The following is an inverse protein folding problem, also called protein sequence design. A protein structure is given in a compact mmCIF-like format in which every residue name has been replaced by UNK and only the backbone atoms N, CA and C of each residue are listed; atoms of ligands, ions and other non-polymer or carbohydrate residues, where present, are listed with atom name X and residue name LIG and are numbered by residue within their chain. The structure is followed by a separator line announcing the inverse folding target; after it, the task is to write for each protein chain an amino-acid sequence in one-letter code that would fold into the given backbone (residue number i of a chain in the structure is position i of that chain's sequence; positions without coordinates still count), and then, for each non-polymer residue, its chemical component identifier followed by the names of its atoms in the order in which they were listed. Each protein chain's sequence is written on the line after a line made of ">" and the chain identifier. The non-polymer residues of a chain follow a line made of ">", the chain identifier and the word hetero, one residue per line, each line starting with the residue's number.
data_IF_119534760048
#
_entry.id   IF_119534760048
#
_cell.length_a   1.000
_cell.length_b   1.000
_cell.length_c   1.000
_cell.angle_alpha   90.00
_cell.angle_beta   90.00
_cell.angle_gamma   90.00
#
_symmetry.space_group_name_H-M   'P 1'
#
loop_
_entity.id
_entity.type
_entity.pdbx_description
1 polymer ?
#
# COMPACT_ATOMS: atom_id res chain seq x y z
N UNK A 1 12.22 8.51 26.10
CA UNK A 1 12.06 9.24 24.92
C UNK A 1 11.95 10.57 25.08
N UNK A 2 12.67 11.51 23.79
CA UNK A 2 12.82 12.59 23.65
C UNK A 2 11.38 13.73 23.46
N UNK A 3 11.33 14.92 24.18
CA UNK A 3 10.77 15.70 23.56
C UNK A 3 9.45 15.52 22.75
N UNK A 4 10.33 15.33 21.76
CA UNK A 4 9.64 15.49 20.16
C UNK A 4 8.87 13.75 20.25
N UNK A 5 9.54 12.75 21.07
CA UNK A 5 8.55 11.59 20.78
C UNK A 5 7.39 11.95 21.11
N UNK A 6 6.67 12.06 22.67
CA UNK A 6 6.36 12.93 23.38
C UNK A 6 5.36 13.42 22.79
N UNK A 7 5.57 13.95 22.12
CA UNK A 7 4.68 15.36 21.28
C UNK A 7 3.95 14.81 20.21
N UNK A 8 4.67 13.94 19.44
CA UNK A 8 4.05 12.99 18.24
C UNK A 8 3.60 12.07 18.11
N UNK A 9 3.54 11.52 19.81
CA UNK A 9 2.80 10.69 20.54
C UNK A 9 1.67 10.96 20.78
N UNK A 10 1.42 12.45 21.77
CA UNK A 10 0.55 12.99 22.12
C UNK A 10 -0.46 13.37 20.38
N UNK A 11 0.29 13.99 19.45
CA UNK A 11 -0.47 13.97 17.98
C UNK A 11 -1.61 12.53 17.50
N UNK A 12 -0.60 11.54 17.52
CA UNK A 12 -0.88 10.37 17.33
C UNK A 12 -2.46 10.20 18.02
N UNK A 13 -2.79 10.21 19.67
CA UNK A 13 -3.56 10.21 20.60
C UNK A 13 -4.96 11.10 19.99
N UNK A 14 -4.83 12.33 19.63
CA UNK A 14 -5.50 13.26 19.42
C UNK A 14 -5.95 13.28 18.16
N UNK A 15 -5.46 12.43 16.64
CA UNK A 15 -5.99 12.53 15.60
C UNK A 15 -7.18 11.81 15.66
N UNK A 16 -8.15 12.12 14.87
CA UNK A 16 -9.36 11.15 14.72
C UNK A 16 -8.96 9.63 12.98
N UNK A 17 -8.57 8.84 13.76
CA UNK A 17 -8.03 8.31 12.99
C UNK A 17 -9.33 7.25 12.39
N UNK A 18 -10.39 7.42 13.13
CA UNK A 18 -11.72 6.53 12.41
C UNK A 18 -12.27 7.84 11.12
N UNK A 19 -11.85 9.05 11.50
CA UNK A 19 -12.07 10.21 10.27
C UNK A 19 -11.33 9.71 9.39
N UNK A 20 -9.92 10.04 9.59
CA UNK A 20 -8.91 10.15 8.79
C UNK A 20 -8.91 8.80 7.91
N UNK A 21 -9.12 7.56 8.81
CA UNK A 21 -9.47 6.52 7.63
C UNK A 21 -10.19 6.58 6.36
N UNK A 22 -11.61 7.10 7.11
CA UNK A 22 -12.29 7.16 5.95
C UNK A 22 -12.05 7.87 4.74
N UNK A 23 -11.52 9.02 5.04
CA UNK A 23 -11.63 10.11 4.03
C UNK A 23 -10.28 9.41 3.24
N UNK A 24 -9.05 8.64 3.54
CA UNK A 24 -8.36 7.91 3.12
C UNK A 24 -9.14 7.39 2.05
N UNK A 25 -9.63 5.80 2.75
CA UNK A 25 -10.67 5.04 1.88
C UNK A 25 -10.92 5.78 0.59
N UNK A 26 -11.77 6.90 1.28
CA UNK A 26 -12.31 7.48 -0.31
C UNK A 26 -11.53 8.16 -1.16
N UNK A 27 -10.52 8.44 -0.94
CA UNK A 27 -9.65 8.99 -2.24
C UNK A 27 -8.46 7.80 -2.75
N UNK A 28 -8.67 6.36 -2.12
CA UNK A 28 -8.18 5.57 -2.30
C UNK A 28 -8.82 4.52 -3.25
N UNK A 29 -10.16 5.13 -3.34
CA UNK A 29 -11.31 4.51 -4.41
C UNK A 29 -11.65 5.22 -5.77
N UNK A 30 -10.78 7.02 -5.31
CA UNK A 30 -11.07 7.59 -6.35
C UNK A 30 -10.55 7.16 -7.85
N UNK A 31 -11.18 7.08 -8.96
CA UNK A 31 -10.89 6.33 -10.27
C UNK A 31 -10.29 7.67 -11.21
N UNK A 32 -10.30 9.18 -10.38
CA UNK A 32 -10.46 10.33 -11.99
C UNK A 32 -8.54 10.22 -11.88
N UNK A 33 -8.15 9.85 -13.62
CA UNK A 33 -6.98 9.47 -13.68
C UNK A 33 -6.35 10.90 -13.59
N UNK A 34 -6.45 12.02 -13.08
CA UNK A 34 -5.26 12.90 -12.94
C UNK A 34 -5.22 12.48 -11.33
N UNK A 35 -5.90 11.69 -10.73
CA UNK A 35 -5.62 11.95 -9.39
C UNK A 35 -4.76 10.57 -9.14
N UNK A 36 -5.33 9.41 -9.48
CA UNK A 36 -5.16 8.40 -8.88
C UNK A 36 -3.52 7.61 -9.65
N UNK A 37 -3.68 8.03 -10.92
CA UNK A 37 -2.17 7.79 -11.14
C UNK A 37 -1.28 9.01 -10.45
N UNK A 38 -1.19 9.81 -10.45
CA UNK A 38 -0.87 10.59 -9.39
C UNK A 38 -0.01 10.06 -7.98
N UNK A 39 -0.83 9.69 -7.64
CA UNK A 39 -1.05 9.11 -6.18
C UNK A 39 -0.16 7.62 -6.42
N UNK A 40 -0.54 7.10 -7.29
CA UNK A 40 0.49 5.87 -7.54
C UNK A 40 1.82 5.54 -7.97
N UNK A 41 1.89 6.46 -8.78
CA UNK A 41 2.87 6.32 -9.05
C UNK A 41 4.11 7.91 -8.08
N UNK A 42 3.42 8.36 -7.32
CA UNK A 42 3.96 9.06 -6.08
C UNK A 42 4.55 7.97 -4.82
N UNK A 43 3.58 6.60 -4.66
CA UNK A 43 3.30 6.18 -3.89
C UNK A 43 4.68 4.60 -4.09
N UNK A 44 4.35 4.49 -5.47
CA UNK A 44 5.32 3.39 -5.85
C UNK A 44 6.92 4.31 -6.02
N UNK A 45 7.42 5.20 -6.17
CA UNK A 45 8.53 6.31 -6.15
C UNK A 45 8.91 6.05 -4.49
N UNK A 46 7.97 6.26 -3.67
CA UNK A 46 8.43 6.94 -2.46
C UNK A 46 8.63 5.93 -1.41
N UNK A 47 8.10 4.33 -1.63
CA UNK A 47 8.14 3.13 -1.19
C UNK A 47 8.91 2.44 -1.70
N UNK A 48 9.41 2.71 -2.98
CA UNK A 48 10.57 1.64 -3.96
C UNK A 48 9.81 0.42 -4.36
N UNK A 49 8.42 0.18 -4.53
CA UNK A 49 7.80 -0.75 -5.08
C UNK A 49 8.29 -1.38 -6.33
N UNK A 50 8.62 -2.65 -5.87
CA UNK A 50 9.25 -3.40 -7.13
C UNK A 50 7.76 -3.77 -7.92
N UNK A 51 7.64 -3.04 -8.89
CA UNK A 51 6.90 -3.37 -10.16
C UNK A 51 7.07 -4.90 -10.94
N UNK A 52 8.05 -5.08 -11.19
CA UNK A 52 8.65 -6.36 -11.96
C UNK A 52 8.04 -7.75 -11.11
N UNK A 53 7.97 -7.79 -9.90
CA UNK A 53 7.11 -8.72 -9.37
C UNK A 53 5.20 -8.57 -9.36
N UNK A 54 4.86 -7.87 -9.47
CA UNK A 54 3.33 -7.39 -9.89
C UNK A 54 3.06 -8.48 -11.32
N UNK A 55 1.78 -8.86 -11.65
CA UNK A 55 0.96 -9.57 -12.46
C UNK A 55 0.85 -8.02 -13.58
N UNK A 56 0.58 -7.61 -13.04
CA UNK A 56 0.08 -5.54 -14.01
C UNK A 56 1.26 -4.92 -13.56
N UNK A 57 2.08 -4.68 -14.19
CA UNK A 57 3.29 -3.62 -14.35
C UNK A 57 3.40 -2.51 -14.45
N UNK A 58 2.21 -2.21 -15.40
CA UNK A 58 2.05 -0.70 -15.64
C UNK A 58 1.17 -0.20 -14.20
N UNK A 59 2.00 0.86 -14.19
CA UNK A 59 0.74 1.42 -12.90
C UNK A 59 -0.11 2.26 -12.79
N UNK A 60 -0.62 2.54 -14.46
CA UNK A 60 -1.71 3.77 -14.86
C UNK A 60 -2.90 2.31 -15.21
N UNK A 61 -2.64 1.34 -15.70
CA UNK A 61 -3.76 0.31 -15.94
C UNK A 61 -4.22 -0.22 -14.51
N UNK A 62 -4.16 0.78 -13.32
CA UNK A 62 -4.99 0.22 -11.81
C UNK A 62 -5.93 1.11 -12.34
N UNK A 63 -7.40 0.79 -11.77
CA UNK A 63 -8.21 1.27 -11.96
C UNK A 63 -8.72 2.70 -10.87
N UNK A 64 -8.07 2.53 -9.66
CA UNK A 64 -7.78 3.33 -8.23
C UNK A 64 -6.59 3.17 -7.80
N UNK A 65 -6.87 3.11 -6.36
CA UNK A 65 -4.74 3.32 -5.59
C UNK A 65 -5.25 2.01 -5.02
N UNK A 66 -6.94 1.92 -4.33
CA UNK A 66 -7.24 0.32 -3.50
C UNK A 66 -6.47 -0.84 -4.61
N UNK A 67 -6.86 -0.37 -5.84
CA UNK A 67 -6.71 -2.11 -6.73
C UNK A 67 -5.05 -2.04 -6.99
N UNK A 68 -4.53 -0.87 -6.93
CA UNK A 68 -3.11 -0.96 -6.72
C UNK A 68 -2.12 -1.54 -5.75
N UNK A 69 -2.77 -0.72 -4.50
CA UNK A 69 -2.58 -1.63 -2.98
C UNK A 69 -2.56 -3.12 -3.03
N UNK A 70 -3.73 -3.73 -3.34
CA UNK A 70 -3.84 -5.07 -3.11
C UNK A 70 -3.78 -5.75 -4.75
N UNK A 71 -2.23 -5.44 -5.29
CA UNK A 71 -2.00 -5.57 -7.09
C UNK A 71 -1.96 -7.20 -6.33
N UNK A 72 -1.95 -8.09 -7.56
CA UNK A 72 -1.75 -9.70 -7.58
C UNK A 72 -0.31 -9.17 -7.67
N UNK A 73 0.22 -10.32 -7.76
CA UNK A 73 2.12 -10.97 -8.00
C UNK A 73 1.95 -12.11 -8.70
N UNK A 74 3.17 -11.31 -9.51
CA UNK A 74 2.96 -12.96 -10.87
C UNK A 74 3.35 -14.35 -10.19
N UNK A 75 2.70 -15.33 -10.81
CA UNK A 75 2.64 -16.71 -10.49
C UNK A 75 5.01 -17.01 -10.21
N UNK A 76 5.04 -17.71 -8.91
CA UNK A 76 6.21 -18.33 -8.96
C UNK A 76 7.17 -16.75 -8.27
N UNK A 77 6.77 -15.46 -7.42
CA UNK A 77 7.06 -14.56 -7.59
C UNK A 77 7.33 -15.15 -5.91
N UNK A 78 6.40 -15.93 -5.34
CA UNK A 78 7.13 -16.35 -3.87
C UNK A 78 7.11 -17.96 -3.68
N UNK A 79 8.07 -18.31 -4.22
CA UNK A 79 8.09 -19.49 -3.97
C UNK A 79 7.75 -20.42 -3.03
N UNK A 80 6.86 -21.45 -2.97
CA UNK A 80 6.46 -22.12 -0.75
C UNK A 80 7.22 -23.24 -0.85
N UNK A 81 7.86 -23.47 0.51
CA UNK A 81 8.28 -24.45 0.83
C UNK A 81 7.89 -26.20 0.66
N UNK A 82 8.40 -26.88 -0.08
CA UNK A 82 7.54 -28.25 -0.60
C UNK A 82 7.38 -29.32 0.59
N UNK A 83 8.64 -29.25 1.60
CA UNK A 83 9.07 -29.89 2.92
C UNK A 83 7.19 -30.85 3.20
N UNK A 84 7.29 -31.57 3.93
CA UNK A 84 5.87 -32.29 4.31
C UNK A 84 6.13 -31.65 6.11
N UNK A 85 5.55 -30.69 6.77
CA UNK A 85 5.44 -30.05 7.46
C UNK A 85 6.40 -28.83 7.93
N UNK A 86 6.02 -28.32 6.79
CA UNK A 86 6.82 -27.04 6.88
C UNK A 86 5.86 -25.84 7.31
N UNK A 87 6.19 -25.18 8.04
CA UNK A 87 5.47 -23.87 8.40
C UNK A 87 5.51 -22.65 8.00
N UNK A 88 4.92 -22.07 6.67
CA UNK A 88 5.43 -20.89 5.57
C UNK A 88 4.84 -19.56 6.34
N UNK A 89 5.90 -18.33 6.23
CA UNK A 89 5.24 -17.09 6.23
C UNK A 89 3.72 -16.85 5.46
N UNK A 90 3.19 -16.14 6.34
CA UNK A 90 1.40 -15.61 5.94
C UNK A 90 1.58 -14.75 4.33
#
# INVERSE_FOLDING_TARGET
>A
MSFKDRLFICSQYLLPHHLLSRLIGFAADCRATWFKDRLIAWFARRYQVDMREAQVEDLQAYEHFNAFFTRALKDGARPLAQEPGAVLCP
#
